data_IF_933452156748
#
_entry.id   IF_933452156748
#
_cell.length_a   1.000
_cell.length_b   1.000
_cell.length_c   1.000
_cell.angle_alpha   90.00
_cell.angle_beta   90.00
_cell.angle_gamma   90.00
#
_symmetry.space_group_name_H-M   'P 1'
#
loop_
_entity.id
_entity.type
_entity.pdbx_description
1 polymer ?
#
# COMPACT_ATOMS: atom_id res chain seq x y z
N UNK A 1 -14.12 2.40 0.29
CA UNK A 1 -12.36 1.73 1.38
C UNK A 1 -13.13 0.49 1.98
N UNK A 2 -12.21 -0.29 2.17
CA UNK A 2 -12.60 -1.33 3.27
C UNK A 2 -12.55 -0.66 4.65
N UNK A 3 -12.73 -1.62 5.64
CA UNK A 3 -12.46 -0.68 6.99
C UNK A 3 -10.98 -0.92 7.25
N UNK A 4 -10.37 -1.38 6.68
CA UNK A 4 -8.71 -1.65 7.08
C UNK A 4 -8.08 -0.48 5.94
N UNK A 5 -8.45 -0.38 5.02
CA UNK A 5 -8.18 1.03 4.54
C UNK A 5 -8.59 2.25 4.76
N UNK A 6 -9.58 2.23 5.65
CA UNK A 6 -9.98 3.33 5.97
C UNK A 6 -9.35 3.96 7.33
N UNK A 7 -8.56 2.86 8.32
CA UNK A 7 -8.02 2.60 9.32
C UNK A 7 -6.62 3.48 9.02
N UNK A 8 -5.74 2.42 8.27
CA UNK A 8 -4.76 2.91 7.65
C UNK A 8 -4.67 4.65 6.68
N UNK A 9 -5.45 4.98 5.98
CA UNK A 9 -5.73 6.08 5.85
C UNK A 9 -5.55 7.33 6.88
N UNK A 10 -6.66 7.41 7.38
CA UNK A 10 -6.12 8.12 8.87
C UNK A 10 -5.06 8.44 8.95
N UNK A 11 -3.89 7.30 9.01
CA UNK A 11 -2.73 7.35 9.83
C UNK A 11 -1.75 8.02 8.19
N UNK A 12 -1.92 7.86 7.29
CA UNK A 12 -1.49 8.00 6.03
C UNK A 12 -1.50 9.50 5.95
N UNK A 13 -2.88 9.87 5.65
CA UNK A 13 -3.03 11.24 5.57
C UNK A 13 -2.53 12.51 6.05
N UNK A 14 -2.66 13.39 5.33
CA UNK A 14 -2.37 15.42 5.88
C UNK A 14 -1.35 14.98 6.27
N UNK A 15 -0.09 14.72 5.09
CA UNK A 15 1.44 14.35 5.52
C UNK A 15 1.60 13.69 7.14
N UNK A 16 1.06 13.02 7.53
CA UNK A 16 1.15 12.82 9.45
C UNK A 16 2.81 12.39 9.22
N UNK A 17 3.16 11.23 8.14
CA UNK A 17 3.97 10.69 8.16
C UNK A 17 5.26 11.96 7.85
N UNK A 18 5.18 13.02 7.60
CA UNK A 18 6.12 13.78 6.68
C UNK A 18 6.10 13.58 5.11
N UNK A 19 5.36 13.06 4.74
CA UNK A 19 5.85 12.55 3.39
C UNK A 19 4.14 12.41 2.63
N UNK A 20 3.26 12.83 1.22
CA UNK A 20 2.23 12.81 1.12
C UNK A 20 1.88 11.48 0.24
N UNK A 21 0.86 10.96 0.84
CA UNK A 21 0.48 9.74 0.46
C UNK A 21 -0.77 10.07 -0.45
N UNK A 22 -0.95 9.26 -1.43
CA UNK A 22 -2.51 9.32 -1.83
C UNK A 22 -3.24 8.04 -2.33
N UNK A 23 -4.67 7.96 -2.06
CA UNK A 23 -5.48 6.66 -2.64
C UNK A 23 -6.00 6.72 -3.69
N UNK A 24 -6.17 5.42 -3.98
CA UNK A 24 -6.95 4.72 -4.95
C UNK A 24 -6.47 5.84 -6.74
N UNK A 25 -5.35 5.88 -6.63
CA UNK A 25 -3.82 5.97 -7.98
C UNK A 25 -4.43 5.07 -8.72
N UNK A 26 -4.33 5.12 -9.88
CA UNK A 26 -4.25 4.72 -10.91
C UNK A 26 -2.34 5.09 -11.26
N UNK A 27 -1.52 4.01 -11.69
CA UNK A 27 -0.17 3.67 -11.86
C UNK A 27 -0.30 2.29 -12.92
N UNK A 28 0.55 2.45 -14.07
CA UNK A 28 0.49 1.91 -15.23
C UNK A 28 -1.00 0.50 -15.42
N UNK A 29 -2.06 1.60 -15.17
CA UNK A 29 -3.05 0.97 -15.68
C UNK A 29 -3.30 -0.01 -14.36
N UNK A 30 -3.44 -0.01 -13.49
CA UNK A 30 -3.86 -0.34 -12.06
C UNK A 30 -4.03 0.40 -11.08
N UNK A 31 -5.07 0.46 -10.21
CA UNK A 31 -5.60 0.94 -8.82
C UNK A 31 -4.58 0.40 -7.90
N UNK A 32 -4.07 1.13 -7.19
CA UNK A 32 -3.50 0.56 -5.85
C UNK A 32 -4.16 1.71 -5.09
N UNK A 33 -3.78 0.85 -3.51
CA UNK A 33 -4.40 1.35 -2.38
C UNK A 33 -4.06 2.74 -1.77
N UNK A 34 -2.78 2.91 -1.76
CA UNK A 34 -2.12 3.99 -1.70
C UNK A 34 -0.74 3.98 -2.15
N UNK A 35 -0.19 5.34 -2.53
CA UNK A 35 0.70 5.41 -3.36
C UNK A 35 1.61 7.10 -2.94
N UNK A 36 2.76 6.68 -2.72
CA UNK A 36 3.87 7.89 -2.23
C UNK A 36 4.67 8.28 -2.97
N UNK A 37 4.61 9.22 -4.18
CA UNK A 37 5.83 9.32 -4.83
C UNK A 37 7.01 10.11 -4.62
N UNK A 38 7.16 10.29 -3.49
CA UNK A 38 8.40 10.86 -3.07
C UNK A 38 9.24 9.60 -2.57
N UNK A 39 8.64 8.69 -1.81
CA UNK A 39 9.78 7.31 -1.47
C UNK A 39 9.27 6.07 -2.38
N UNK A 40 8.44 6.48 -3.87
CA UNK A 40 8.62 5.21 -5.04
C UNK A 40 7.90 4.34 -3.76
N UNK A 41 6.76 4.66 -3.12
CA UNK A 41 6.44 3.39 -2.52
C UNK A 41 4.60 3.29 -2.82
N UNK A 42 4.33 1.69 -2.93
CA UNK A 42 3.00 1.33 -3.32
C UNK A 42 2.28 0.71 -2.03
N UNK A 43 1.36 0.90 -1.52
CA UNK A 43 1.02 -0.17 -0.22
C UNK A 43 -0.44 -0.43 -0.64
N UNK A 44 -0.76 -2.12 -0.65
CA UNK A 44 -1.46 -2.39 -1.05
C UNK A 44 -2.14 -3.19 0.67
N UNK A 45 -3.41 -3.14 0.86
CA UNK A 45 -4.21 -3.68 1.70
C UNK A 45 -5.00 -5.19 1.28
N UNK A 46 -5.09 -6.39 1.19
CA UNK A 46 -5.25 -7.40 0.83
C UNK A 46 -6.42 -8.05 1.43
N UNK A 47 -7.46 -7.98 1.45
CA UNK A 47 -8.55 -8.97 1.83
C UNK A 47 -8.22 -10.63 1.60
N UNK A 48 -9.26 -11.31 2.49
CA UNK A 48 -8.67 -13.05 2.12
C UNK A 48 -9.21 -13.64 1.17
N UNK A 49 -9.49 -13.20 -0.10
CA UNK A 49 -9.59 -14.00 -1.38
C UNK A 49 -8.38 -13.75 -2.65
N UNK A 50 -6.88 -14.16 -2.66
CA UNK A 50 -6.32 -14.20 -3.37
C UNK A 50 -5.89 -15.66 -4.43
N UNK A 51 -6.35 -16.39 -3.92
CA UNK A 51 -6.05 -17.63 -4.97
C UNK A 51 -6.12 -17.60 -6.71
N UNK A 52 -7.19 -17.13 -6.91
CA UNK A 52 -8.00 -17.16 -8.18
C UNK A 52 -7.08 -16.24 -9.07
N UNK A 53 -6.36 -15.05 -8.38
CA UNK A 53 -5.98 -13.80 -9.24
C UNK A 53 -3.79 -14.03 -9.22
N UNK A 54 -3.46 -15.08 -8.96
CA UNK A 54 -1.95 -14.88 -8.49
C UNK A 54 -1.55 -14.57 -9.69
N UNK A 55 -1.27 -14.95 -11.11
CA UNK A 55 -1.13 -14.45 -11.99
C UNK A 55 -1.24 -13.23 -12.38
N UNK A 56 -2.62 -12.48 -12.51
CA UNK A 56 -2.31 -10.89 -12.68
C UNK A 56 -1.61 -10.38 -11.47
N UNK A 57 -2.04 -10.69 -10.08
CA UNK A 57 -0.81 -10.07 -8.88
C UNK A 57 0.31 -9.67 -9.94
N UNK A 58 1.20 -10.78 -9.87
CA UNK A 58 2.25 -11.32 -10.42
C UNK A 58 2.63 -10.07 -12.20
N UNK A 59 1.74 -9.88 -12.76
CA UNK A 59 1.93 -8.92 -13.75
C UNK A 59 1.56 -7.41 -13.44
N UNK A 60 0.87 -7.32 -12.54
CA UNK A 60 0.58 -6.04 -11.91
C UNK A 60 1.92 -5.85 -10.84
N UNK A 61 2.39 -6.60 -9.85
CA UNK A 61 3.72 -6.56 -9.37
C UNK A 61 4.85 -6.08 -10.33
N UNK A 62 5.02 -6.99 -11.01
CA UNK A 62 6.30 -6.79 -12.16
C UNK A 62 6.12 -5.54 -12.67
N UNK A 63 4.83 -5.05 -13.50
CA UNK A 63 4.62 -3.81 -13.96
C UNK A 63 5.13 -2.43 -13.17
N UNK A 64 4.61 -2.66 -11.83
CA UNK A 64 5.14 -1.74 -10.91
C UNK A 64 6.48 -1.41 -10.19
N UNK A 65 6.77 -2.84 -10.43
CA UNK A 65 8.42 -2.68 -9.89
C UNK A 65 9.38 -2.20 -11.64
N UNK A 66 8.63 -2.47 -11.98
CA UNK A 66 9.42 -1.95 -13.92
C UNK A 66 9.39 -0.43 -13.70
N UNK A 67 8.22 0.27 -12.92
CA UNK A 67 8.53 1.70 -13.08
C UNK A 67 9.52 2.07 -11.60
N UNK A 68 10.45 1.44 -11.31
CA UNK A 68 11.13 2.09 -10.38
C UNK A 68 9.89 1.87 -8.43
N UNK A 69 8.93 1.07 -8.47
CA UNK A 69 8.27 1.26 -7.49
C UNK A 69 8.58 0.41 -6.36
N UNK A 70 8.33 0.37 -4.94
CA UNK A 70 8.72 -0.49 -4.13
C UNK A 70 6.98 -0.62 -3.94
N UNK A 71 6.91 -2.02 -3.63
CA UNK A 71 5.38 -2.59 -2.98
C UNK A 71 5.76 -3.31 -2.08
N UNK A 72 4.68 -2.91 -0.88
CA UNK A 72 4.42 -3.27 0.75
C UNK A 72 2.69 -4.09 0.70
N UNK A 73 2.62 -5.41 1.11
CA UNK A 73 1.42 -5.97 1.38
C UNK A 73 1.24 -6.07 2.77
N UNK A 74 -0.09 -5.27 3.46
CA UNK A 74 -0.71 -5.68 4.13
C UNK A 74 -1.98 -6.57 4.47
N UNK A 75 -2.35 -7.49 5.13
CA UNK A 75 -3.20 -7.99 5.22
C UNK A 75 -4.50 -7.07 5.97
N UNK A 76 -5.60 -7.43 5.93
CA UNK A 76 -6.95 -6.82 6.35
C UNK A 76 -6.53 -6.66 7.85
N UNK A 77 -6.16 -7.58 8.45
CA UNK A 77 -6.46 -8.53 10.05
C UNK A 77 -5.04 -7.28 10.79
N UNK A 78 -3.91 -7.46 10.10
CA UNK A 78 -2.83 -7.17 10.24
C UNK A 78 -3.17 -5.83 10.60
N UNK A 79 -3.60 -5.01 9.42
CA UNK A 79 -4.26 -3.59 9.71
C UNK A 79 -4.87 -3.17 11.15
N UNK A 80 -6.16 -3.78 10.59
CA UNK A 80 -6.81 -3.23 12.39
C UNK A 80 -6.54 -4.11 13.52
N UNK A 81 -5.77 -5.16 13.54
CA UNK A 81 -5.19 -5.53 15.17
C UNK A 81 -4.11 -5.11 15.58
N UNK A 82 -2.61 -5.24 14.64
CA UNK A 82 -1.67 -4.61 14.29
C UNK A 82 -1.39 -3.42 14.17
N UNK A 83 -2.07 -2.28 13.65
CA UNK A 83 -1.73 -1.10 13.31
C UNK A 83 -0.58 -0.21 13.20
N UNK A 84 0.37 -0.64 14.85
CA UNK A 84 1.24 -0.19 15.26
C UNK A 84 2.79 -0.59 14.56
N UNK A 85 2.60 -2.27 14.12
CA UNK A 85 3.46 -2.98 13.37
C UNK A 85 3.51 -2.45 12.15
N UNK A 86 2.14 -2.62 11.28
CA UNK A 86 2.30 -1.61 10.08
C UNK A 86 2.83 -0.30 9.96
N UNK A 87 2.30 0.30 10.62
CA UNK A 87 2.78 1.85 11.02
C UNK A 87 4.61 1.77 10.93
N UNK A 88 4.99 1.14 12.01
CA UNK A 88 6.24 0.83 12.11
C UNK A 88 7.25 0.40 10.70
N UNK A 89 6.69 -0.89 9.98
CA UNK A 89 6.90 -1.18 9.18
C UNK A 89 7.31 0.29 7.66
N UNK A 90 5.83 0.69 7.61
CA UNK A 90 5.90 1.75 6.79
C UNK A 90 7.02 3.07 7.05
N UNK A 91 6.78 3.35 7.54
CA UNK A 91 8.22 4.58 8.68
C UNK A 91 9.51 4.11 8.55
N UNK A 92 9.73 2.61 8.09
CA UNK A 92 10.99 2.21 8.18
C UNK A 92 11.47 2.43 6.42
N UNK A 93 10.07 2.01 5.58
CA UNK A 93 10.05 2.17 3.96
C UNK A 93 10.62 3.79 3.47
N UNK A 94 9.94 4.45 4.31
CA UNK A 94 9.87 5.97 3.95
C UNK A 94 11.17 6.71 4.02
N UNK A 95 11.70 6.34 5.30
CA UNK A 95 12.77 7.08 5.94
C UNK A 95 14.37 6.42 4.83
N UNK A 96 14.19 5.74 4.11
CA UNK A 96 15.31 5.47 3.54
C UNK A 96 15.39 6.18 2.17
#
# INVERSE_FOLDING_TARGET
>A
MTPAEKILWKELRANKLGVHFRRQQVIAGFIVDFYCHKSALVIEVDGDIHDLQQDEDARREQALREMGLGIVRFRNDEVVNNLSVVMGKIRELIVG
#
